data_IF_411023773055
#
_entry.id   IF_411023773055
#
_cell.length_a   1.000
_cell.length_b   1.000
_cell.length_c   1.000
_cell.angle_alpha   90.00
_cell.angle_beta   90.00
_cell.angle_gamma   90.00
#
_symmetry.space_group_name_H-M   'P 1'
#
loop_
_entity.id
_entity.type
_entity.pdbx_description
1 polymer ?
#
# COMPACT_ATOMS: atom_id res chain seq x y z
N UNK A 1 -24.71 -1.41 -9.45
CA UNK A 1 -23.95 -0.63 -8.74
C UNK A 1 -23.67 -1.17 -7.36
N UNK A 2 -22.79 -2.17 -7.16
CA UNK A 2 -21.94 -2.24 -5.73
C UNK A 2 -21.40 -1.22 -5.09
N UNK A 3 -22.06 -0.56 -4.34
CA UNK A 3 -21.38 0.69 -3.19
C UNK A 3 -19.86 0.27 -3.32
N UNK A 4 -19.11 1.20 -3.18
CA UNK A 4 -17.29 1.34 -2.80
C UNK A 4 -17.54 1.55 -1.46
N UNK A 5 -17.17 0.39 -0.71
CA UNK A 5 -16.65 0.60 0.87
C UNK A 5 -15.13 0.39 1.04
N UNK A 6 -14.39 1.65 0.67
CA UNK A 6 -12.97 1.89 0.80
C UNK A 6 -12.65 1.68 1.77
N UNK A 7 -13.39 2.29 3.01
CA UNK A 7 -13.14 1.90 4.32
C UNK A 7 -13.07 0.62 5.32
N UNK A 8 -13.67 -0.48 4.53
CA UNK A 8 -13.29 -2.02 5.13
C UNK A 8 -11.79 -2.55 4.94
N UNK A 9 -11.76 -2.25 3.29
CA UNK A 9 -10.88 -2.38 2.86
C UNK A 9 -9.22 -1.81 3.64
N UNK A 10 -9.50 -0.79 3.80
CA UNK A 10 -8.21 0.04 4.40
C UNK A 10 -7.86 -0.16 5.82
N UNK A 11 -8.91 -0.39 6.46
CA UNK A 11 -9.30 -1.18 8.30
C UNK A 11 -8.70 -2.22 7.91
N UNK A 12 -9.03 -3.18 7.05
CA UNK A 12 -8.27 -4.72 7.05
C UNK A 12 -6.87 -4.35 6.82
N UNK A 13 -6.38 -3.53 6.02
CA UNK A 13 -5.17 -3.00 5.34
C UNK A 13 -4.37 -2.83 6.48
N UNK A 14 -4.84 -1.60 7.14
CA UNK A 14 -3.91 -1.19 8.23
C UNK A 14 -3.92 -1.81 9.93
N UNK A 15 -5.19 -3.22 10.05
CA UNK A 15 -4.74 -3.89 10.91
C UNK A 15 -3.99 -5.24 10.41
N UNK A 16 -3.44 -5.04 9.34
CA UNK A 16 -2.67 -6.24 9.21
C UNK A 16 -1.22 -5.56 9.21
N UNK A 17 -0.82 -4.60 8.89
CA UNK A 17 0.35 -3.76 9.02
C UNK A 17 0.64 -3.83 10.59
N UNK A 18 -0.20 -3.12 11.33
CA UNK A 18 0.03 -2.84 12.68
C UNK A 18 0.46 -3.97 13.60
N UNK A 19 1.10 -3.68 14.73
CA UNK A 19 1.86 -4.37 15.52
C UNK A 19 1.13 -3.98 16.69
N UNK A 20 0.05 -4.78 16.98
CA UNK A 20 -1.06 -4.79 18.15
C UNK A 20 -0.81 -5.12 19.67
N UNK A 21 0.28 -6.07 19.82
CA UNK A 21 0.82 -6.82 20.85
C UNK A 21 1.76 -5.79 21.80
N UNK A 22 2.01 -4.98 21.09
CA UNK A 22 3.12 -3.47 21.82
C UNK A 22 2.28 -2.61 22.89
N UNK A 23 0.95 -2.05 22.51
CA UNK A 23 0.15 -1.67 23.20
C UNK A 23 -1.12 -1.91 23.16
N UNK A 24 -1.78 -2.97 24.57
CA UNK A 24 -2.77 -3.61 25.10
C UNK A 24 -3.85 -2.31 25.40
N UNK A 25 -5.18 -2.99 25.23
CA UNK A 25 -6.20 -1.55 25.51
C UNK A 25 -6.03 -0.03 24.91
N UNK A 26 -5.37 -0.29 23.90
CA UNK A 26 -4.99 1.19 23.23
C UNK A 26 -6.30 0.83 21.76
N UNK A 27 -6.58 2.21 21.18
CA UNK A 27 -7.45 2.30 20.14
C UNK A 27 -6.43 3.88 19.41
N UNK A 28 -6.46 3.21 17.79
CA UNK A 28 -5.89 3.96 17.54
C UNK A 28 -7.28 4.74 16.07
N UNK A 29 -7.43 5.96 16.26
CA UNK A 29 -8.46 6.13 15.25
C UNK A 29 -7.62 6.75 14.02
N UNK A 30 -7.70 6.75 12.27
CA UNK A 30 -7.06 6.97 11.04
C UNK A 30 -8.62 7.70 10.35
N UNK A 31 -8.37 8.97 10.15
CA UNK A 31 -9.28 9.52 9.26
C UNK A 31 -8.20 9.85 8.25
N UNK A 32 -9.28 9.37 7.25
CA UNK A 32 -8.89 9.93 6.14
C UNK A 32 -9.93 10.60 5.39
N UNK A 33 -9.21 12.17 4.52
CA UNK A 33 -10.22 13.11 4.03
C UNK A 33 -9.82 13.23 2.60
N UNK A 34 -10.62 12.33 1.60
CA UNK A 34 -10.36 12.96 0.16
C UNK A 34 -10.27 14.48 -0.34
N UNK A 35 -9.04 15.11 -0.39
CA UNK A 35 -9.42 16.77 -1.37
C UNK A 35 -9.26 16.49 -2.52
N UNK A 36 -8.58 15.14 -3.37
CA UNK A 36 -9.07 15.40 -4.51
C UNK A 36 -9.21 14.12 -5.07
N UNK A 37 -9.95 13.82 -6.38
CA UNK A 37 -10.22 12.61 -6.82
C UNK A 37 -9.88 12.26 -7.88
N UNK A 38 -8.59 11.97 -8.54
CA UNK A 38 -8.83 12.09 -10.07
C UNK A 38 -8.12 10.82 -10.12
N UNK A 39 -8.34 9.48 -9.70
CA UNK A 39 -8.11 8.38 -9.69
C UNK A 39 -7.29 7.61 -8.71
N UNK A 40 -7.31 5.93 -8.45
CA UNK A 40 -6.37 5.37 -7.82
C UNK A 40 -6.46 5.81 -6.90
N UNK A 41 -8.15 5.87 -6.08
CA UNK A 41 -7.99 6.43 -4.36
C UNK A 41 -7.71 5.46 -3.45
N UNK A 42 -8.07 4.62 -3.34
CA UNK A 42 -7.67 3.39 -2.29
C UNK A 42 -6.35 2.84 -2.16
N UNK A 43 -5.45 2.95 -3.12
CA UNK A 43 -4.12 2.58 -2.99
C UNK A 43 -3.44 4.09 -2.44
N UNK A 44 -4.11 5.55 -3.04
CA UNK A 44 -3.39 6.76 -2.77
C UNK A 44 -4.02 7.08 -1.17
N UNK A 45 -5.09 6.48 -0.73
CA UNK A 45 -5.33 6.23 1.10
C UNK A 45 -4.91 5.63 1.65
N UNK A 46 -4.35 4.09 1.28
CA UNK A 46 -3.09 3.18 1.99
C UNK A 46 -2.21 3.80 1.93
N UNK A 47 -1.15 4.11 1.15
CA UNK A 47 -0.36 4.87 1.59
C UNK A 47 -0.58 6.56 2.28
N UNK A 48 -1.20 6.97 2.39
CA UNK A 48 -1.68 8.15 2.97
C UNK A 48 -1.70 7.30 4.68
N UNK A 49 -2.70 6.51 4.93
CA UNK A 49 -2.54 6.16 6.17
C UNK A 49 -1.70 5.28 6.82
N UNK A 50 -0.85 4.57 5.95
CA UNK A 50 1.20 4.26 5.95
C UNK A 50 1.52 5.58 6.83
N UNK A 51 1.92 6.40 6.11
CA UNK A 51 2.46 7.25 6.06
C UNK A 51 2.16 8.23 7.15
N UNK A 52 0.83 8.48 7.85
CA UNK A 52 0.02 9.05 9.59
C UNK A 52 0.61 8.07 10.44
N UNK A 53 0.30 6.67 10.18
CA UNK A 53 0.77 5.54 10.62
C UNK A 53 2.38 6.18 11.43
N UNK A 54 3.26 6.16 10.78
CA UNK A 54 4.59 6.06 10.95
C UNK A 54 4.91 7.50 11.34
N UNK A 55 4.13 8.57 11.18
CA UNK A 55 4.35 10.17 11.33
C UNK A 55 3.98 10.25 13.00
N UNK A 56 2.92 9.73 13.01
CA UNK A 56 2.22 9.73 14.42
C UNK A 56 3.02 8.08 15.55
N UNK A 57 4.12 7.53 15.15
CA UNK A 57 4.27 6.63 15.76
C UNK A 57 4.32 5.29 15.94
N UNK A 58 3.16 4.75 15.30
CA UNK A 58 2.46 3.52 15.44
C UNK A 58 3.66 2.76 14.78
N UNK A 59 4.09 1.62 16.35
CA UNK A 59 4.27 0.60 15.85
C UNK A 59 3.91 -0.51 14.99
N UNK A 60 4.56 -0.56 13.60
CA UNK A 60 4.30 -1.05 12.35
C UNK A 60 5.03 -2.53 12.24
N UNK A 61 4.45 -3.63 11.53
CA UNK A 61 5.23 -5.14 11.48
C UNK A 61 6.05 -4.81 9.61
N UNK A 62 5.36 -3.82 9.35
CA UNK A 62 5.97 -3.15 7.87
C UNK A 62 5.21 -2.35 7.39
N UNK A 63 5.94 -1.62 6.60
CA UNK A 63 5.09 -0.80 5.73
C UNK A 63 3.88 -1.24 4.56
N UNK A 64 2.64 -0.64 4.41
CA UNK A 64 2.58 -1.03 3.19
C UNK A 64 2.23 -0.28 2.06
N UNK A 65 2.74 -0.65 0.69
CA UNK A 65 2.43 0.27 -0.29
C UNK A 65 2.07 -0.37 -1.67
N UNK A 66 0.78 0.29 -1.56
CA UNK A 66 -0.37 0.05 -2.54
C UNK A 66 -0.35 0.99 -3.92
N UNK A 67 -0.58 0.10 -4.92
CA UNK A 67 -0.49 0.47 -6.42
C UNK A 67 -1.33 0.11 -6.69
N UNK A 68 -2.17 0.62 -7.68
CA UNK A 68 -3.24 0.88 -8.65
C UNK A 68 -2.72 0.46 -9.91
N UNK A 69 -3.31 -0.72 -10.48
CA UNK A 69 -3.11 -1.58 -11.96
C UNK A 69 -4.18 -1.46 -13.02
N UNK A 70 -4.32 -0.94 -13.74
CA UNK A 70 -5.56 -0.55 -14.84
C UNK A 70 -5.31 -1.71 -15.97
N UNK A 71 -6.19 -2.20 -16.24
CA UNK A 71 -6.29 -3.19 -17.80
C UNK A 71 -7.10 -2.53 -19.16
N UNK A 72 -6.51 -2.51 -20.03
CA UNK A 72 -6.95 -1.84 -20.85
C UNK A 72 -7.94 -3.03 -21.82
N UNK A 73 -8.61 -2.26 -22.81
CA UNK A 73 -9.06 -3.72 -23.81
C UNK A 73 -8.30 -4.33 -24.65
N UNK A 74 -6.77 -4.33 -24.66
CA UNK A 74 -6.01 -4.46 -25.63
C UNK A 74 -4.81 -5.24 -24.79
N UNK A 75 -5.39 -5.82 -23.71
CA UNK A 75 -4.37 -6.23 -22.37
C UNK A 75 -3.79 -5.88 -21.75
N UNK A 76 -2.95 -4.26 -22.61
CA UNK A 76 -2.31 -3.55 -21.52
C UNK A 76 -2.28 -3.74 -19.97
N UNK A 77 -1.64 -3.49 -19.62
CA UNK A 77 -1.48 -2.80 -18.03
C UNK A 77 -0.90 -1.60 -17.72
N UNK A 78 -1.51 -0.55 -17.53
CA UNK A 78 -1.17 0.55 -17.16
C UNK A 78 -1.13 0.83 -15.52
N UNK A 79 -0.32 1.56 -15.00
CA UNK A 79 0.03 1.61 -13.68
C UNK A 79 -0.37 3.21 -13.50
N UNK A 80 -1.03 2.95 -11.84
CA UNK A 80 -1.48 4.68 -11.32
C UNK A 80 -2.64 5.22 -12.10
N UNK A 81 -3.46 5.08 -12.77
CA UNK A 81 -4.68 5.38 -14.05
C UNK A 81 -5.48 6.37 -13.19
N UNK A 82 -5.09 7.73 -14.36
CA UNK A 82 -6.31 8.52 -13.69
C UNK A 82 -7.68 8.43 -14.08
N UNK A 83 -8.31 9.23 -13.24
CA UNK A 83 -10.15 8.84 -13.44
C UNK A 83 -10.57 8.85 -14.39
N UNK A 84 -9.53 9.47 -15.86
CA UNK A 84 -10.21 9.15 -17.08
C UNK A 84 -9.92 8.01 -17.99
N UNK A 85 -8.41 7.57 -17.50
CA UNK A 85 -8.23 5.93 -17.79
C UNK A 85 -8.98 5.27 -16.86
N UNK A 86 -9.34 5.02 -15.74
CA UNK A 86 -9.96 4.52 -15.04
C UNK A 86 -11.59 3.99 -15.21
N UNK A 87 -12.15 5.25 -16.15
CA UNK A 87 -13.17 4.90 -16.85
C UNK A 87 -13.24 4.14 -18.05
N UNK A 88 -12.32 4.18 -18.73
CA UNK A 88 -11.88 3.81 -20.45
C UNK A 88 -11.37 1.96 -19.44
N UNK A 89 -11.19 1.74 -18.82
CA UNK A 89 -10.76 0.45 -18.73
C UNK A 89 -11.84 -1.01 -18.08
N UNK A 90 -11.41 -2.04 -18.68
CA UNK A 90 -11.82 -3.21 -18.25
C UNK A 90 -12.28 -3.72 -16.90
N UNK A 91 -10.81 -3.63 -16.60
CA UNK A 91 -10.68 -4.34 -14.88
C UNK A 91 -9.55 -3.25 -14.43
N UNK A 92 -9.51 -2.94 -12.75
CA UNK A 92 -8.77 -2.55 -12.08
C UNK A 92 -8.03 -3.33 -10.95
N UNK A 93 -6.87 -3.85 -10.33
CA UNK A 93 -6.30 -4.17 -9.35
C UNK A 93 -5.56 -3.10 -8.55
N UNK A 94 -5.53 -2.68 -7.13
CA UNK A 94 -5.35 -2.40 -6.25
C UNK A 94 -4.64 -3.55 -5.49
N UNK A 95 -3.09 -3.35 -5.65
CA UNK A 95 -2.10 -4.21 -5.21
C UNK A 95 -1.16 -4.11 -4.01
N UNK A 96 -1.43 -4.09 -2.51
CA UNK A 96 -0.35 -3.72 -1.22
C UNK A 96 0.60 -4.87 -1.51
N UNK A 97 2.00 -4.13 -1.33
CA UNK A 97 2.96 -5.23 -0.93
C UNK A 97 3.47 -4.74 0.46
N UNK A 98 3.81 -5.76 1.25
CA UNK A 98 4.80 -5.26 2.58
C UNK A 98 6.12 -4.36 1.93
N UNK A 99 6.13 -3.80 3.03
CA UNK A 99 7.88 -2.84 2.66
C UNK A 99 8.79 -3.39 3.95
N UNK A 100 9.21 -3.83 4.42
CA UNK A 100 10.08 -4.43 5.54
C UNK A 100 10.59 -3.19 6.37
N UNK A 101 10.17 -3.22 7.10
CA UNK A 101 10.61 -1.72 8.43
C UNK A 101 12.24 -1.65 8.80
N UNK A 102 12.73 -3.13 8.37
CA UNK A 102 13.64 -3.30 8.68
C UNK A 102 15.41 -2.32 8.32
N UNK A 103 14.73 -1.90 7.07
CA UNK A 103 15.62 -0.53 5.93
C UNK A 103 15.31 1.05 6.94
N UNK A 104 14.64 0.91 7.66
CA UNK A 104 14.13 2.35 8.40
C UNK A 104 14.99 2.96 9.31
N UNK A 105 15.42 1.78 10.37
CA UNK A 105 15.86 1.92 11.54
C UNK A 105 17.44 1.43 11.64
N UNK A 106 18.15 1.87 11.84
CA UNK A 106 19.50 1.29 11.69
C UNK A 106 19.55 0.45 13.09
N UNK A 107 19.01 0.12 13.68
CA UNK A 107 19.46 -0.62 15.19
C UNK A 107 17.96 -1.66 15.72
N UNK A 108 17.63 -2.03 14.40
CA UNK A 108 16.86 -2.87 14.59
C UNK A 108 17.57 -4.72 14.86
N UNK A 109 17.46 -5.22 15.43
CA UNK A 109 18.69 -6.85 15.85
C UNK A 109 18.10 -7.29 15.51
N UNK A 110 18.36 -8.39 14.61
CA UNK A 110 18.04 -9.43 13.38
C UNK A 110 17.81 -10.87 14.62
N UNK A 111 16.06 -10.03 14.02
CA UNK A 111 15.00 -11.21 14.78
C UNK A 111 14.95 -11.81 13.91
N UNK A 112 15.16 -13.53 13.99
CA UNK A 112 14.80 -14.60 13.63
C UNK A 112 15.21 -14.68 12.04
N UNK A 113 15.61 -15.57 11.12
CA UNK A 113 15.83 -16.25 10.01
C UNK A 113 14.83 -16.89 10.16
N UNK A 114 14.09 -16.46 8.70
CA UNK A 114 12.60 -17.32 8.02
C UNK A 114 11.28 -16.25 8.73
N UNK A 115 11.22 -15.54 7.24
CA UNK A 115 10.58 -15.37 6.34
C UNK A 115 11.18 -14.62 5.70
N UNK A 116 11.96 -14.86 4.60
CA UNK A 116 12.34 -13.73 3.51
C UNK A 116 10.75 -12.97 3.14
N UNK A 117 10.22 -12.14 3.77
CA UNK A 117 8.95 -11.28 2.67
C UNK A 117 9.79 -10.80 1.69
N UNK A 118 10.17 -11.39 0.58
CA UNK A 118 10.56 -10.83 -0.35
C UNK A 118 9.61 -11.11 -1.60
N UNK A 119 8.44 -11.68 -1.47
CA UNK A 119 7.54 -12.16 -2.50
C UNK A 119 5.83 -11.95 -1.78
N UNK A 120 5.87 -11.25 -0.63
CA UNK A 120 4.79 -11.44 -0.34
C UNK A 120 3.52 -10.09 -0.86
N UNK A 121 2.65 -10.32 -1.30
CA UNK A 121 0.98 -9.37 -0.53
C UNK A 121 0.72 -9.41 0.23
N UNK A 122 -0.10 -8.05 0.68
CA UNK A 122 -0.83 -8.03 2.09
C UNK A 122 -2.13 -8.30 1.71
N UNK A 123 -2.70 -7.55 0.58
CA UNK A 123 -4.22 -7.61 0.12
C UNK A 123 -4.03 -7.52 -1.56
N UNK A 124 -5.07 -7.89 -1.90
CA UNK A 124 -5.20 -7.76 -3.56
C UNK A 124 -6.82 -7.12 -4.00
N UNK A 125 -7.53 -6.06 -4.00
CA UNK A 125 -8.93 -6.10 -4.60
C UNK A 125 -8.84 -5.69 -6.10
N UNK A 126 -9.29 -6.67 -6.84
CA UNK A 126 -9.72 -6.22 -8.30
C UNK A 126 -11.12 -6.18 -8.78
N UNK A 127 -11.37 -5.62 -9.41
CA UNK A 127 -12.44 -5.01 -10.20
C UNK A 127 -12.96 -5.11 -11.78
N UNK A 128 -14.08 -5.47 -12.43
CA UNK A 128 -14.03 -5.74 -13.54
C UNK A 128 -13.85 -7.09 -13.91
N UNK A 129 -13.70 -7.21 -15.26
CA UNK A 129 -13.14 -8.51 -15.79
C UNK A 129 -11.87 -8.84 -16.52
N UNK A 130 -10.81 -9.62 -15.53
CA UNK A 130 -9.33 -9.89 -15.64
C UNK A 130 -9.08 -11.31 -15.74
N UNK A 131 -8.45 -11.52 -16.70
CA UNK A 131 -8.08 -12.66 -17.05
C UNK A 131 -6.71 -12.69 -15.81
N UNK A 132 -6.38 -14.01 -15.59
CA UNK A 132 -5.14 -14.77 -14.55
C UNK A 132 -4.05 -14.23 -15.10
N UNK A 133 -3.77 -14.38 -16.64
CA UNK A 133 -2.83 -13.74 -17.13
C UNK A 133 -2.19 -11.88 -16.52
N UNK A 134 -3.31 -11.44 -17.13
CA UNK A 134 -3.28 -9.41 -16.88
C UNK A 134 -3.10 -9.53 -15.56
N UNK A 135 -3.90 -10.45 -14.63
CA UNK A 135 -3.66 -10.19 -13.12
C UNK A 135 -2.02 -10.71 -12.89
N UNK A 136 -1.20 -11.65 -13.27
CA UNK A 136 -0.51 -11.84 -12.88
C UNK A 136 0.72 -10.68 -13.64
N UNK A 137 0.31 -10.20 -14.67
CA UNK A 137 1.36 -9.17 -15.34
C UNK A 137 0.89 -7.35 -14.18
N UNK A 138 0.27 -7.53 -14.12
CA UNK A 138 -0.28 -6.84 -12.85
C UNK A 138 0.65 -6.57 -11.52
N UNK A 139 1.00 -7.70 -11.36
CA UNK A 139 1.43 -8.09 -10.20
C UNK A 139 2.83 -7.60 -10.16
N UNK A 140 3.44 -8.46 -11.33
CA UNK A 140 4.83 -8.15 -11.44
C UNK A 140 5.07 -7.20 -11.84
N UNK A 141 4.52 -5.95 -12.75
CA UNK A 141 4.42 -4.53 -12.97
C UNK A 141 4.24 -3.54 -11.28
N UNK A 142 3.55 -3.62 -10.95
CA UNK A 142 2.49 -3.28 -9.50
C UNK A 142 4.10 -3.42 -8.65
N UNK A 143 4.44 -4.54 -8.37
CA UNK A 143 5.86 -4.86 -7.39
C UNK A 143 7.11 -4.63 -7.73
N UNK A 144 7.39 -4.26 -9.53
CA UNK A 144 8.27 -3.78 -9.78
C UNK A 144 8.01 -2.21 -9.52
N UNK A 145 6.73 -1.35 -9.52
CA UNK A 145 6.57 0.36 -9.04
C UNK A 145 6.55 0.16 -7.48
N UNK A 146 6.22 -0.86 -6.71
CA UNK A 146 6.31 -0.65 -5.51
C UNK A 146 7.54 -0.56 -4.51
N UNK A 147 8.62 -0.60 -5.37
CA UNK A 147 9.61 -0.55 -5.19
C UNK A 147 9.83 0.90 -5.08
N UNK A 148 10.11 1.90 -6.25
CA UNK A 148 9.82 3.03 -6.26
C UNK A 148 9.33 3.63 -5.39
N UNK A 149 8.24 3.56 -4.72
CA UNK A 149 7.59 4.22 -3.66
C UNK A 149 7.85 3.98 -2.66
N UNK A 150 8.23 2.22 -2.22
CA UNK A 150 8.66 2.24 -0.85
C UNK A 150 10.09 3.14 -0.59
N UNK A 151 10.80 3.01 -1.61
CA UNK A 151 12.54 4.27 -1.53
C UNK A 151 11.74 5.93 -1.32
N UNK A 152 10.90 6.11 -1.90
CA UNK A 152 10.12 7.51 -1.61
C UNK A 152 10.04 7.58 -0.33
N UNK A 153 9.26 6.95 -0.14
CA UNK A 153 8.16 7.05 1.42
C UNK A 153 9.53 6.61 2.52
N UNK A 154 10.70 5.94 2.20
CA UNK A 154 12.12 5.85 3.52
C UNK A 154 12.33 7.05 3.07
N UNK A 155 13.21 7.97 1.95
CA UNK A 155 13.38 9.34 2.04
C UNK A 155 12.88 10.18 2.67
N UNK A 156 11.60 10.47 2.50
CA UNK A 156 10.65 11.56 3.15
C UNK A 156 10.51 11.04 4.17
N UNK A 157 10.83 9.83 5.28
CA UNK A 157 9.98 9.86 6.48
C UNK A 157 11.86 9.88 7.06
N UNK A 158 12.32 9.84 6.19
CA UNK A 158 14.17 9.90 7.41
C UNK A 158 14.56 11.56 7.22
N UNK A 159 14.13 12.09 6.22
CA UNK A 159 14.71 13.31 6.54
C UNK A 159 13.71 14.10 7.58
N UNK A 160 12.66 13.65 8.00
CA UNK A 160 11.77 14.35 9.25
C UNK A 160 12.68 14.00 10.54
N UNK A 161 13.55 13.26 11.12
CA UNK A 161 14.36 13.03 12.27
C UNK A 161 14.83 13.59 12.32
N UNK A 162 14.53 14.41 13.46
CA UNK A 162 15.89 15.51 13.68
C UNK A 162 17.22 15.63 13.74
N UNK A 163 18.11 15.77 13.59
CA UNK A 163 19.36 15.64 13.72
C UNK A 163 19.78 16.39 14.96
N UNK A 164 19.17 15.68 16.42
CA UNK A 164 19.40 16.00 17.96
C UNK A 164 20.93 15.53 18.08
N UNK A 165 21.43 16.79 17.86
CA UNK A 165 22.94 17.07 18.34
C UNK A 165 22.80 17.34 20.00
#
# INVERSE_FOLDING_TARGET
MQPYYPAHQLLACDQSICLRTVNPNTTTSIILQVINDDGSLLPCAINAATAALVDAGIPLKHLAVAIACGIEERGSVLLDPTKLEEQKMDAFSCLVFPNSALSILPEASPQVEGEKTEHGIITSVNRGVMSVDSYLQCLERGRSASSKISDFLRRSLQSRVPNDS
#
